data_IF_864665658975
#
_entry.id   IF_864665658975
#
_cell.length_a   1.000
_cell.length_b   1.000
_cell.length_c   1.000
_cell.angle_alpha   90.00
_cell.angle_beta   90.00
_cell.angle_gamma   90.00
#
_symmetry.space_group_name_H-M   'P 1'
#
loop_
_entity.id
_entity.type
_entity.pdbx_description
1 polymer ?
#
# COMPACT_ATOMS: atom_id res chain seq x y z
N UNK A 1 -9.78 -5.35 6.31
CA UNK A 1 -10.09 -6.54 5.07
C UNK A 1 -10.94 -7.49 5.60
N UNK A 2 -11.50 -8.42 4.83
CA UNK A 2 -12.71 -8.97 5.38
C UNK A 2 -11.98 -10.58 5.54
N UNK A 3 -13.13 -11.86 5.67
CA UNK A 3 -12.60 -12.91 5.84
C UNK A 3 -12.36 -13.33 4.46
N UNK A 4 -12.20 -12.66 2.61
CA UNK A 4 -11.69 -12.99 2.17
C UNK A 4 -10.42 -12.87 1.43
N UNK A 5 -10.13 -11.85 2.30
CA UNK A 5 -8.89 -11.57 2.04
C UNK A 5 -9.00 -9.86 1.41
N UNK A 6 -9.60 -9.60 1.02
CA UNK A 6 -10.73 -8.32 0.40
C UNK A 6 -9.81 -6.64 0.87
N UNK A 7 -9.24 -6.07 0.64
CA UNK A 7 -8.94 -5.15 1.18
C UNK A 7 -9.46 -3.69 0.80
N UNK A 8 -9.82 -2.69 2.22
CA UNK A 8 -11.20 -1.88 1.97
C UNK A 8 -10.46 -0.54 2.34
N UNK A 9 -10.28 0.57 1.78
CA UNK A 9 -10.27 2.01 1.92
C UNK A 9 -11.15 3.04 1.82
N UNK A 10 -10.75 3.92 3.07
CA UNK A 10 -12.12 5.17 2.92
C UNK A 10 -11.37 6.49 3.81
N UNK A 11 -11.63 7.38 3.73
CA UNK A 11 -11.03 9.06 4.70
C UNK A 11 -10.55 9.62 3.58
N UNK A 12 -9.61 10.21 4.17
CA UNK A 12 -9.01 11.53 3.16
C UNK A 12 -8.11 10.97 1.73
N UNK A 13 -7.98 11.44 0.72
CA UNK A 13 -7.50 10.81 -0.42
C UNK A 13 -6.97 12.03 -0.90
N UNK A 14 -6.45 12.89 -0.74
CA UNK A 14 -5.57 14.29 -1.23
C UNK A 14 -4.29 14.15 -1.76
N UNK A 15 -3.49 12.55 -1.25
CA UNK A 15 -2.46 12.11 -1.60
C UNK A 15 -2.70 10.69 -2.21
N UNK A 16 -4.39 10.22 -2.64
CA UNK A 16 -4.31 8.77 -3.41
C UNK A 16 -3.65 7.75 -2.28
N UNK A 17 -3.67 7.76 -0.97
CA UNK A 17 -3.23 7.04 0.42
C UNK A 17 -4.33 5.82 -0.07
N UNK A 18 -5.65 5.99 -0.96
CA UNK A 18 -6.88 4.74 -0.55
C UNK A 18 -6.92 4.21 -1.45
N UNK A 19 -6.37 4.35 -2.68
CA UNK A 19 -5.49 3.35 -3.87
C UNK A 19 -6.29 2.91 -4.41
N UNK A 20 -7.45 4.13 -5.12
CA UNK A 20 -8.47 3.81 -5.82
C UNK A 20 -8.07 4.53 -7.04
N UNK A 21 -6.91 4.51 -7.91
CA UNK A 21 -6.55 5.42 -8.73
C UNK A 21 -6.95 6.40 -9.02
N UNK A 22 -7.77 7.49 -8.26
CA UNK A 22 -7.82 8.85 -8.15
C UNK A 22 -7.42 9.47 -6.68
N UNK A 23 -7.60 10.76 -6.71
CA UNK A 23 -7.23 11.50 -5.07
C UNK A 23 -8.63 11.95 -4.68
N UNK A 24 -9.64 10.93 -5.04
CA UNK A 24 -11.15 11.76 -4.25
C UNK A 24 -11.35 10.70 -2.96
N UNK A 25 -11.47 11.57 -2.02
CA UNK A 25 -12.10 11.19 -0.65
C UNK A 25 -13.26 10.52 -1.02
N UNK A 26 -13.49 9.55 0.23
CA UNK A 26 -14.32 8.79 0.15
C UNK A 26 -15.13 8.11 1.88
N UNK A 27 -16.10 8.50 2.13
CA UNK A 27 -16.57 8.16 3.52
C UNK A 27 -17.10 7.30 4.04
N UNK A 28 -17.49 6.09 2.79
CA UNK A 28 -17.71 4.53 2.74
C UNK A 28 -16.85 3.53 2.51
N UNK A 29 -16.62 2.91 3.06
CA UNK A 29 -15.42 1.33 2.58
C UNK A 29 -15.43 1.23 1.56
N UNK A 30 -14.38 1.40 0.51
CA UNK A 30 -14.35 0.74 -0.76
C UNK A 30 -13.40 -0.26 -0.91
N UNK A 31 -13.58 -0.73 -2.14
CA UNK A 31 -12.84 -2.07 -2.52
C UNK A 31 -11.35 -1.62 -3.41
N UNK A 32 -10.23 -1.63 -2.79
CA UNK A 32 -9.43 -1.87 -3.67
C UNK A 32 -8.80 -2.77 -4.47
N UNK A 33 -9.75 -2.19 -6.07
CA UNK A 33 -10.00 -3.52 -6.71
C UNK A 33 -8.02 -3.98 -7.25
N UNK A 34 -7.34 -3.39 -7.28
CA UNK A 34 -6.03 -3.93 -7.71
C UNK A 34 -5.03 -4.54 -6.64
N UNK A 35 -5.51 -4.75 -5.59
CA UNK A 35 -4.86 -5.95 -4.45
C UNK A 35 -5.93 -7.13 -4.24
N UNK A 36 -7.02 -7.12 -5.33
CA UNK A 36 -8.04 -8.14 -5.26
C UNK A 36 -7.13 -9.34 -5.60
N UNK A 37 -7.53 -10.92 -4.96
CA UNK A 37 -6.69 -11.84 -5.32
C UNK A 37 -5.18 -11.84 -5.17
N UNK A 38 -4.68 -11.13 -4.34
CA UNK A 38 -3.05 -10.89 -4.01
C UNK A 38 -3.17 -11.48 -2.90
N UNK A 39 -3.92 -11.95 -2.37
CA UNK A 39 -3.76 -12.91 -0.74
C UNK A 39 -3.07 -11.57 0.44
N UNK A 40 -3.26 -10.64 0.94
CA UNK A 40 -3.16 -9.11 1.49
C UNK A 40 -2.46 -9.86 2.93
N UNK A 41 -1.69 -10.32 3.14
CA UNK A 41 -1.66 -10.73 5.09
C UNK A 41 -1.18 -9.14 5.92
N UNK A 42 -0.74 -8.28 5.70
CA UNK A 42 -0.16 -7.07 6.21
C UNK A 42 -0.69 -6.01 5.69
N UNK A 43 -1.10 -5.16 6.51
CA UNK A 43 -1.60 -3.27 5.89
C UNK A 43 -1.16 -2.38 7.16
N UNK A 44 -0.39 -1.49 6.34
CA UNK A 44 0.21 -0.18 6.90
C UNK A 44 -0.48 1.06 6.20
N UNK A 45 -0.80 1.51 7.51
CA UNK A 45 -1.31 3.40 7.05
C UNK A 45 -0.24 4.10 7.70
N UNK A 46 -0.26 5.30 7.12
CA UNK A 46 0.79 6.57 7.49
C UNK A 46 -0.21 7.82 6.91
N UNK A 47 0.22 8.96 7.95
CA UNK A 47 -0.70 10.31 6.97
C UNK A 47 -1.15 10.24 5.61
N UNK A 48 -0.10 9.95 4.46
CA UNK A 48 -0.36 9.97 3.12
C UNK A 48 0.30 9.26 2.48
N UNK A 49 0.67 7.84 2.74
CA UNK A 49 1.12 6.59 2.55
C UNK A 49 0.45 5.48 2.87
N UNK A 50 0.31 4.78 2.52
CA UNK A 50 -0.35 3.38 2.49
C UNK A 50 0.65 1.89 1.94
N UNK A 51 0.61 0.82 2.59
CA UNK A 51 1.71 -0.34 2.10
C UNK A 51 0.82 -1.11 2.35
N UNK A 52 0.60 -2.49 1.36
CA UNK A 52 0.13 -4.03 1.89
C UNK A 52 1.54 -4.98 1.79
N UNK A 53 1.27 -5.98 2.45
CA UNK A 53 2.43 -7.29 1.84
C UNK A 53 1.51 -8.59 1.30
N UNK A 54 1.92 -9.16 0.74
CA UNK A 54 1.13 -10.61 0.25
C UNK A 54 2.21 -11.75 1.39
N UNK A 55 0.98 -12.74 0.80
CA UNK A 55 1.53 -14.21 1.76
C UNK A 55 2.49 -14.64 1.11
N UNK A 56 3.24 -14.25 -0.35
CA UNK A 56 4.47 -14.17 -1.24
C UNK A 56 5.52 -13.03 -0.46
N UNK A 57 5.58 -12.26 0.11
CA UNK A 57 6.17 -11.11 0.44
C UNK A 57 6.55 -9.92 -0.42
N UNK A 58 5.17 -9.70 -1.02
CA UNK A 58 5.65 -8.93 -2.23
C UNK A 58 5.24 -7.69 -1.58
N UNK A 59 5.69 -6.27 -1.49
CA UNK A 59 5.25 -5.31 -1.20
C UNK A 59 4.85 -4.63 -1.74
N UNK A 60 3.25 -4.08 -1.49
CA UNK A 60 2.68 -2.86 -2.61
C UNK A 60 3.14 -1.48 -1.47
N UNK A 61 3.31 -0.38 -2.38
CA UNK A 61 2.80 0.49 -1.74
C UNK A 61 1.85 1.79 -2.68
N UNK A 62 1.40 2.79 -1.92
CA UNK A 62 0.82 3.66 -2.84
C UNK A 62 0.22 4.80 -2.09
N UNK A 63 -0.12 6.05 -2.56
CA UNK A 63 -0.19 7.48 -1.95
C UNK A 63 0.72 8.52 -2.18
N UNK A 64 1.46 9.03 -1.54
CA UNK A 64 1.86 10.59 -1.71
C UNK A 64 3.65 10.21 -2.54
N UNK A 65 3.49 10.84 -3.35
CA UNK A 65 4.68 10.96 -4.71
C UNK A 65 4.96 9.81 -5.10
N UNK A 66 4.29 8.72 -4.84
CA UNK A 66 4.51 6.93 -5.60
C UNK A 66 3.47 7.21 -6.90
N UNK A 67 1.64 7.01 -6.05
CA UNK A 67 0.86 6.68 -7.08
C UNK A 67 -0.34 6.65 -6.26
N UNK A 68 -1.48 6.88 -6.99
CA UNK A 68 -3.10 6.56 -6.38
C UNK A 68 -3.79 4.86 -6.80
N UNK A 69 -2.66 4.24 -7.36
CA UNK A 69 -3.17 2.49 -7.66
C UNK A 69 -1.54 2.02 -6.36
N UNK A 70 -2.18 1.12 -5.52
CA UNK A 70 -1.22 0.26 -5.21
C UNK A 70 -0.36 -0.40 -6.00
N UNK A 71 0.91 -0.19 -6.29
CA UNK A 71 2.32 -0.50 -6.82
C UNK A 71 3.09 -1.83 -5.76
N UNK A 72 3.28 -2.79 -6.92
CA UNK A 72 3.96 -3.64 -6.30
C UNK A 72 5.36 -3.26 -6.60
N UNK A 73 6.54 -3.18 -5.75
CA UNK A 73 7.60 -3.42 -5.50
C UNK A 73 8.27 -5.20 -5.71
N UNK A 74 9.23 -5.10 -6.62
CA UNK A 74 9.80 -7.09 -6.82
C UNK A 74 11.19 -5.92 -5.97
N UNK A 75 11.53 -6.14 -4.48
CA UNK A 75 13.12 -6.24 -4.24
C UNK A 75 13.74 -7.43 -4.48
N UNK A 76 13.32 -8.32 -4.77
CA UNK A 76 13.84 -9.62 -5.03
C UNK A 76 14.63 -9.94 -6.39
N UNK A 77 15.70 -9.53 -6.80
CA UNK A 77 16.21 -9.84 -7.82
C UNK A 77 17.27 -10.93 -7.34
N UNK A 78 17.52 -12.39 -7.98
CA UNK A 78 18.06 -13.43 -7.30
C UNK A 78 19.46 -13.30 -6.82
N UNK A 79 19.64 -12.08 -5.93
CA UNK A 79 21.41 -11.71 -5.53
C UNK A 79 21.12 -11.77 -4.22
N UNK A 80 21.07 -12.78 -3.48
CA UNK A 80 20.76 -12.72 -1.94
C UNK A 80 20.03 -11.92 -1.42
N UNK A 81 19.11 -12.37 -0.51
CA UNK A 81 17.65 -11.51 0.15
C UNK A 81 18.23 -10.85 1.21
N UNK A 82 18.24 -9.50 0.96
CA UNK A 82 19.36 -8.90 1.99
C UNK A 82 18.03 -8.62 3.40
N UNK A 83 17.24 -9.00 3.91
CA UNK A 83 17.09 -8.88 5.38
C UNK A 83 16.96 -7.45 4.99
N UNK A 84 16.01 -6.65 5.19
CA UNK A 84 15.38 -5.20 5.02
C UNK A 84 15.26 -4.81 7.09
N UNK A 85 16.41 -4.91 7.72
CA UNK A 85 16.72 -4.81 8.91
C UNK A 85 16.34 -3.47 9.14
N UNK A 86 15.88 -2.43 8.61
CA UNK A 86 15.25 -1.00 8.51
C UNK A 86 14.94 -0.77 7.28
N UNK A 87 13.43 0.24 7.44
CA UNK A 87 13.27 1.06 6.81
C UNK A 87 13.61 2.47 7.63
N UNK A 88 14.53 3.48 7.35
CA UNK A 88 14.63 5.01 7.11
C UNK A 88 13.61 5.76 6.83
N UNK A 89 12.19 6.08 7.49
CA UNK A 89 11.24 7.13 6.96
C UNK A 89 12.08 8.68 7.11
N UNK A 90 12.39 8.89 6.53
CA UNK A 90 12.94 10.34 6.89
C UNK A 90 12.03 11.41 6.42
N UNK A 91 11.04 11.99 7.37
CA UNK A 91 10.48 13.01 6.97
C UNK A 91 11.14 14.10 7.24
N UNK A 92 11.42 14.70 5.46
CA UNK A 92 12.15 15.83 5.52
C UNK A 92 11.34 17.10 6.05
N UNK A 93 11.25 17.38 7.46
CA UNK A 93 10.86 18.36 7.89
C UNK A 93 11.70 19.54 7.75
N UNK A 94 11.65 20.43 6.88
CA UNK A 94 12.38 22.03 6.66
C UNK A 94 14.12 22.47 7.16
#
# INVERSE_FOLDING_TARGET
MDDEGNVYSWGDNSSGQLGHGNKMSTDTPTLISTLKNKNITNLFASNKQSFAIDSNGHLFEWGNNISAIPIQHDYFTNENPQTITSVKCTSSEN
#
